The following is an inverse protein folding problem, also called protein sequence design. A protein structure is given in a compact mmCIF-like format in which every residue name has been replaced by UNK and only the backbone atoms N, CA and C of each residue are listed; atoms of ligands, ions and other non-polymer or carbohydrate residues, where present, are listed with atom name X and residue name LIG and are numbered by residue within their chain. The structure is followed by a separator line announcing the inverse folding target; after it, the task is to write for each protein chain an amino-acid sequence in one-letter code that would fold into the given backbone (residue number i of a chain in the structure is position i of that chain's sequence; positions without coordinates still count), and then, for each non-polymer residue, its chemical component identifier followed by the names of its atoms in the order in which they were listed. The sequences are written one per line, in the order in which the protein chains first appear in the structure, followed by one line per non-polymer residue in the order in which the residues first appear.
data_IF_642900490916
#
_entry.id   IF_642900490916
#
_cell.length_a   1.000
_cell.length_b   1.000
_cell.length_c   1.000
_cell.angle_alpha   90.00
_cell.angle_beta   90.00
_cell.angle_gamma   90.00
#
_symmetry.space_group_name_H-M   'P 1'
#
loop_
_entity.id
_entity.type
_entity.pdbx_description
1 polymer ?
#
# COMPACT_ATOMS: atom_id res chain seq x y z
N UNK A 1 1.94 9.72 36.85
CA UNK A 1 0.98 8.68 35.61
C UNK A 1 0.99 9.58 34.44
N UNK A 2 1.21 8.79 33.27
CA UNK A 2 1.20 9.44 32.18
C UNK A 2 -0.39 8.89 31.71
N UNK A 3 -1.45 9.83 32.02
CA UNK A 3 -2.83 10.02 31.44
C UNK A 3 -2.44 10.22 29.72
N UNK A 4 -1.77 9.10 29.27
CA UNK A 4 -1.92 9.13 27.58
C UNK A 4 -3.39 9.83 27.22
N UNK A 5 -3.84 10.77 27.20
CA UNK A 5 -5.09 11.86 26.56
C UNK A 5 -5.25 11.19 25.72
N UNK A 6 -5.78 10.39 24.73
CA UNK A 6 -5.68 10.39 23.31
C UNK A 6 -6.32 11.67 22.73
N UNK A 7 -5.83 12.38 21.73
CA UNK A 7 -6.15 13.63 20.94
C UNK A 7 -7.93 13.63 20.72
N UNK A 8 -8.90 14.87 20.97
CA UNK A 8 -9.80 14.56 20.67
C UNK A 8 -9.70 14.56 18.72
N UNK A 9 -11.49 13.93 18.45
CA UNK A 9 -11.57 13.36 17.55
C UNK A 9 -12.43 14.62 16.74
N UNK A 10 -12.42 15.57 15.26
CA UNK A 10 -12.59 16.80 14.70
C UNK A 10 -14.19 16.12 14.08
N UNK A 11 -14.95 17.24 14.25
CA UNK A 11 -16.17 17.28 12.72
C UNK A 11 -15.36 17.69 11.69
N UNK A 12 -15.67 17.48 10.54
CA UNK A 12 -15.84 18.21 9.16
C UNK A 12 -15.22 19.64 9.12
N UNK A 13 -16.15 20.79 9.83
CA UNK A 13 -16.50 21.91 9.81
C UNK A 13 -15.02 22.27 10.63
N UNK A 14 -14.31 21.09 11.46
CA UNK A 14 -12.89 22.19 12.17
C UNK A 14 -11.64 21.67 11.62
N UNK A 15 -11.79 21.19 10.05
CA UNK A 15 -10.71 20.59 9.70
C UNK A 15 -10.65 21.34 8.83
N UNK A 16 -9.18 21.57 8.50
CA UNK A 16 -9.36 22.23 6.69
C UNK A 16 -9.45 21.49 5.42
N UNK A 17 -10.36 21.77 4.70
CA UNK A 17 -10.68 21.21 3.37
C UNK A 17 -9.91 20.24 2.74
N UNK A 18 -8.56 20.34 2.70
CA UNK A 18 -7.45 19.48 1.99
C UNK A 18 -7.50 17.79 3.29
N UNK A 19 -7.75 17.94 4.03
CA UNK A 19 -8.07 16.82 4.97
C UNK A 19 -9.41 16.24 4.71
N UNK A 20 -10.29 16.35 3.85
CA UNK A 20 -11.97 16.19 4.18
C UNK A 20 -11.60 15.44 2.99
N UNK A 21 -13.01 13.80 3.66
CA UNK A 21 -12.96 12.92 2.67
C UNK A 21 -14.31 13.06 2.31
N UNK A 22 -14.92 12.36 1.26
CA UNK A 22 -16.34 12.98 1.10
C UNK A 22 -16.99 12.35 1.32
N UNK A 23 -18.24 12.62 2.22
CA UNK A 23 -19.48 11.80 2.82
C UNK A 23 -18.99 11.58 3.82
N UNK A 24 -17.94 12.20 4.88
CA UNK A 24 -17.22 11.78 6.12
C UNK A 24 -17.46 12.97 7.29
N UNK A 25 -18.58 13.02 7.96
CA UNK A 25 -18.35 13.91 8.58
C UNK A 25 -17.87 14.40 9.94
N UNK A 26 -17.91 13.18 10.20
CA UNK A 26 -16.62 13.20 12.18
C UNK A 26 -16.02 12.05 12.25
N UNK A 27 -14.98 12.20 13.36
CA UNK A 27 -13.80 11.42 12.99
C UNK A 27 -12.33 11.42 13.02
N UNK A 28 -12.41 12.67 12.36
CA UNK A 28 -11.00 13.09 11.81
C UNK A 28 -10.06 13.59 12.98
N UNK A 29 -8.93 13.21 12.66
CA UNK A 29 -7.88 13.47 13.62
C UNK A 29 -6.98 14.97 13.35
N UNK A 30 -6.49 15.07 14.66
CA UNK A 30 -5.89 16.81 14.91
C UNK A 30 -4.82 17.02 13.49
N UNK A 31 -5.07 17.89 12.45
CA UNK A 31 -4.03 17.75 11.42
C UNK A 31 -2.84 18.71 12.18
N UNK A 32 -1.88 18.67 11.30
CA UNK A 32 -0.23 18.93 12.14
C UNK A 32 -0.44 18.19 13.06
N UNK A 33 -0.56 16.73 13.85
CA UNK A 33 -0.03 15.92 14.38
C UNK A 33 1.27 15.72 14.10
N UNK A 34 1.76 15.43 15.04
CA UNK A 34 3.66 14.40 15.22
C UNK A 34 3.23 13.46 14.91
N UNK A 35 4.54 12.73 14.27
CA UNK A 35 4.62 11.57 14.26
C UNK A 35 4.40 10.61 15.03
N UNK A 36 4.91 11.10 16.64
CA UNK A 36 4.29 10.32 17.69
C UNK A 36 2.74 10.15 17.90
N UNK A 37 1.74 11.23 17.70
CA UNK A 37 0.42 11.66 17.83
C UNK A 37 -0.29 10.64 17.23
N UNK A 38 0.12 10.43 15.71
CA UNK A 38 -0.10 9.80 14.35
C UNK A 38 0.17 8.07 15.00
N UNK A 39 1.28 7.72 15.83
CA UNK A 39 1.66 6.72 16.43
C UNK A 39 0.16 6.41 17.17
N UNK A 40 -0.06 7.07 18.00
CA UNK A 40 -0.48 7.09 19.42
C UNK A 40 -2.15 6.68 18.56
N UNK A 41 -2.65 7.29 17.27
CA UNK A 41 -3.90 7.34 17.00
C UNK A 41 -4.35 6.37 16.04
N UNK A 42 -3.37 5.03 16.11
CA UNK A 42 -3.55 3.72 15.66
C UNK A 42 -4.58 3.46 16.69
N UNK A 43 -4.58 3.41 17.94
CA UNK A 43 -5.38 2.81 18.83
C UNK A 43 -6.55 3.57 19.26
N UNK A 44 -7.03 4.36 18.86
CA UNK A 44 -8.51 5.95 18.40
C UNK A 44 -9.18 5.34 17.65
N UNK A 45 -10.76 5.38 17.63
CA UNK A 45 -11.43 5.08 16.54
C UNK A 45 -11.78 6.05 15.44
N UNK A 46 -10.61 6.52 14.19
CA UNK A 46 -10.68 7.49 13.75
C UNK A 46 -11.37 7.30 12.38
N UNK A 47 -11.88 7.99 11.53
CA UNK A 47 -12.40 8.27 9.86
C UNK A 47 -11.36 7.37 8.89
N UNK A 48 -9.84 7.22 9.84
CA UNK A 48 -8.92 6.36 9.07
C UNK A 48 -8.49 4.71 9.65
N UNK A 49 -9.17 4.65 10.95
CA UNK A 49 -8.90 3.26 11.73
C UNK A 49 -8.97 1.96 10.41
N UNK A 50 -10.22 1.72 10.10
CA UNK A 50 -10.08 0.78 9.08
C UNK A 50 -8.82 0.85 8.01
N UNK A 51 -9.04 2.12 6.90
CA UNK A 51 -7.89 2.02 6.17
C UNK A 51 -6.45 1.48 7.04
N UNK A 52 -6.08 2.15 7.83
CA UNK A 52 -4.78 1.59 8.72
C UNK A 52 -4.75 0.15 9.05
N UNK A 53 -5.75 -0.43 9.89
CA UNK A 53 -5.74 -1.43 10.49
C UNK A 53 -5.77 -2.80 9.21
N UNK A 54 -6.83 -2.47 8.47
CA UNK A 54 -7.20 -3.25 7.54
C UNK A 54 -6.13 -3.69 6.12
N UNK A 55 -4.77 -2.74 5.82
CA UNK A 55 -3.31 -2.65 5.61
C UNK A 55 -2.37 -2.92 6.69
N UNK A 56 -2.52 -2.82 7.76
CA UNK A 56 -1.36 -3.29 9.19
C UNK A 56 -1.45 -4.50 9.15
N UNK A 57 -2.48 -5.22 9.42
CA UNK A 57 -2.85 -6.94 9.37
C UNK A 57 -2.08 -7.84 8.39
N UNK A 58 -2.65 -7.37 7.43
CA UNK A 58 -2.03 -7.97 6.10
C UNK A 58 -0.35 -7.77 5.76
N UNK A 59 0.19 -7.05 5.90
CA UNK A 59 1.27 -6.65 5.96
C UNK A 59 2.68 -7.58 6.67
N UNK A 60 1.97 -7.76 7.92
CA UNK A 60 2.32 -9.09 9.11
C UNK A 60 1.90 -10.38 8.11
N UNK A 61 1.01 -10.52 8.23
CA UNK A 61 0.79 -12.15 7.22
C UNK A 61 1.56 -12.37 6.18
N UNK A 62 1.92 -11.64 4.96
CA UNK A 62 2.64 -11.70 3.57
C UNK A 62 4.15 -11.60 3.99
N UNK A 63 4.80 -10.88 4.98
CA UNK A 63 5.60 -10.46 5.27
C UNK A 63 6.42 -12.15 6.02
N UNK A 64 5.30 -12.77 6.70
CA UNK A 64 5.53 -14.31 7.93
C UNK A 64 5.34 -15.06 6.29
N UNK A 65 4.79 -14.98 4.95
CA UNK A 65 4.44 -16.02 4.25
C UNK A 65 5.44 -15.93 3.45
N UNK A 66 6.36 -14.72 3.15
CA UNK A 66 7.46 -13.85 2.27
C UNK A 66 8.96 -14.77 2.74
N UNK A 67 8.76 -14.80 4.38
CA UNK A 67 9.97 -15.51 5.06
C UNK A 67 9.83 -16.86 5.11
N UNK A 68 8.28 -17.65 4.73
CA UNK A 68 8.66 -19.09 5.47
C UNK A 68 8.58 -19.56 3.81
N UNK A 69 8.22 -18.55 2.36
CA UNK A 69 8.48 -19.30 1.61
C UNK A 69 10.43 -19.52 1.11
N UNK A 70 11.02 -18.36 1.76
CA UNK A 70 12.68 -18.31 1.64
C UNK A 70 12.95 -19.57 2.47
N UNK A 71 12.16 -19.86 3.31
CA UNK A 71 13.03 -20.71 4.28
C UNK A 71 12.49 -21.50 3.64
N UNK A 72 11.51 -22.20 3.09
CA UNK A 72 11.34 -23.92 2.45
C UNK A 72 11.75 -23.92 1.22
N UNK A 73 11.46 -23.06 0.07
CA UNK A 73 12.30 -22.96 -1.39
C UNK A 73 13.90 -22.43 -1.84
N UNK A 74 13.93 -23.11 -2.54
CA UNK A 74 15.62 -23.14 -2.78
C UNK A 74 15.20 -22.23 -4.28
N UNK A 75 15.13 -20.23 -3.11
CA UNK A 75 15.20 -19.48 -3.72
C UNK A 75 16.46 -19.12 -4.73
N UNK A 76 18.05 -19.34 -4.08
CA UNK A 76 18.88 -18.77 -4.75
C UNK A 76 19.12 -19.82 -5.78
N UNK A 77 18.82 -21.13 -5.59
CA UNK A 77 19.62 -21.94 -7.14
C UNK A 77 18.13 -21.82 -8.18
N UNK A 78 17.03 -22.07 -7.78
CA UNK A 78 15.77 -22.10 -8.35
C UNK A 78 15.25 -20.64 -9.03
N UNK A 79 15.64 -20.08 -10.20
CA UNK A 79 14.83 -19.36 -11.02
C UNK A 79 13.01 -19.07 -11.21
N UNK A 80 12.64 -20.36 -10.88
CA UNK A 80 11.38 -20.46 -11.38
C UNK A 80 10.78 -20.16 -10.14
N UNK A 81 11.27 -19.92 -8.55
CA UNK A 81 10.62 -19.31 -7.51
C UNK A 81 10.61 -17.67 -7.88
N UNK A 82 11.25 -16.92 -8.36
CA UNK A 82 11.67 -15.69 -8.31
C UNK A 82 10.07 -14.45 -8.67
N UNK A 83 9.33 -15.33 -9.96
CA UNK A 83 7.97 -14.55 -9.46
C UNK A 83 7.16 -14.39 -8.66
N UNK A 84 7.36 -15.40 -7.93
CA UNK A 84 6.52 -15.85 -6.39
C UNK A 84 7.46 -14.90 -5.31
N UNK A 85 8.57 -14.58 -5.28
CA UNK A 85 9.03 -13.91 -4.82
C UNK A 85 8.85 -12.46 -4.66
N UNK A 86 8.81 -11.97 -6.18
CA UNK A 86 8.62 -10.24 -6.57
C UNK A 86 7.08 -10.12 -5.92
N UNK A 87 6.16 -11.16 -6.32
CA UNK A 87 4.68 -10.99 -5.89
C UNK A 87 4.64 -10.61 -4.35
N UNK A 88 5.51 -11.65 -3.35
CA UNK A 88 5.02 -11.75 -2.08
C UNK A 88 5.79 -10.19 -1.51
N UNK A 89 6.68 -10.07 -2.19
CA UNK A 89 7.50 -8.58 -1.82
C UNK A 89 6.64 -7.86 -1.62
N UNK A 90 6.13 -7.75 -3.02
CA UNK A 90 4.91 -6.36 -3.50
C UNK A 90 3.90 -6.51 -2.32
N UNK A 91 3.34 -7.44 -1.94
CA UNK A 91 2.39 -7.93 -0.99
C UNK A 91 3.03 -7.30 -0.24
N UNK A 92 4.10 -7.48 0.62
CA UNK A 92 4.39 -6.51 1.63
C UNK A 92 4.31 -5.00 1.62
N UNK A 93 4.89 -5.08 0.33
CA UNK A 93 5.23 -3.09 0.51
C UNK A 93 4.03 -2.10 0.26
N UNK A 94 3.32 -2.88 -0.66
CA UNK A 94 2.12 -2.09 -0.92
C UNK A 94 0.82 -1.68 0.42
N UNK A 95 0.74 -2.98 1.06
CA UNK A 95 -0.43 -2.77 2.17
C UNK A 95 0.48 -1.99 3.06
N UNK A 96 2.15 -1.98 3.64
CA UNK A 96 2.62 -1.60 4.65
C UNK A 96 2.69 0.16 4.20
N UNK A 97 2.77 0.48 3.17
CA UNK A 97 3.18 2.18 2.82
C UNK A 97 1.76 2.62 2.39
N UNK A 98 0.56 1.88 2.34
CA UNK A 98 -1.05 2.23 2.28
C UNK A 98 -1.04 2.69 4.09
N UNK A 99 -0.97 1.76 4.65
CA UNK A 99 -1.30 1.80 6.21
C UNK A 99 -0.04 3.28 6.69
N UNK A 100 1.03 3.15 6.29
CA UNK A 100 1.85 4.08 6.60
C UNK A 100 0.62 5.77 5.83
N UNK A 101 0.88 5.84 4.66
CA UNK A 101 -0.15 6.90 4.39
C UNK A 101 -1.56 7.31 5.30
N UNK A 102 -1.86 6.39 5.44
CA UNK A 102 -3.42 6.37 6.01
C UNK A 102 -2.78 6.98 7.79
N UNK A 103 -1.66 6.31 8.11
CA UNK A 103 -1.46 7.10 9.64
C UNK A 103 -0.96 8.30 9.67
N UNK A 104 0.48 8.76 8.78
CA UNK A 104 1.02 10.01 8.81
C UNK A 104 0.49 11.33 8.24
N UNK A 105 -0.16 10.72 7.15
CA UNK A 105 -1.21 12.05 6.23
C UNK A 105 -1.59 13.29 7.02
N UNK A 106 -1.98 12.98 8.09
CA UNK A 106 -2.28 14.40 8.92
C UNK A 106 -1.22 15.30 9.62
N UNK A 107 0.38 15.12 9.67
CA UNK A 107 1.58 15.34 9.82
C UNK A 107 1.39 16.87 9.26
N UNK A 108 1.38 17.00 8.13
CA UNK A 108 1.22 18.15 7.19
C UNK A 108 0.44 18.27 5.67
N UNK A 109 0.47 19.14 5.35
CA UNK A 109 -0.49 19.01 3.39
C UNK A 109 0.85 18.29 2.83
N UNK A 110 2.24 18.92 2.72
CA UNK A 110 2.95 17.66 2.45
C UNK A 110 3.39 16.34 2.59
N UNK A 111 3.07 16.41 3.82
CA UNK A 111 3.37 14.46 4.42
C UNK A 111 2.19 13.80 3.81
N UNK A 112 0.87 14.55 3.80
CA UNK A 112 -0.10 13.64 3.00
C UNK A 112 0.47 13.24 1.65
N UNK A 113 0.90 14.74 0.82
CA UNK A 113 0.99 14.25 -0.89
C UNK A 113 2.01 12.98 -0.85
N UNK A 114 3.71 13.17 0.17
CA UNK A 114 4.46 12.19 0.13
C UNK A 114 4.02 10.69 -0.10
N UNK A 115 3.08 10.99 1.05
CA UNK A 115 2.73 9.56 1.92
C UNK A 115 1.91 8.59 0.52
N UNK A 116 0.58 9.32 -0.30
CA UNK A 116 -0.22 8.82 -1.31
C UNK A 116 0.55 8.93 -2.66
N UNK A 117 1.42 9.64 -2.54
CA UNK A 117 3.03 9.33 -3.96
C UNK A 117 3.23 8.31 -3.86
N UNK A 118 3.82 7.97 -2.26
CA UNK A 118 4.43 6.13 -2.37
C UNK A 118 3.29 5.08 -2.59
N UNK A 119 2.03 5.56 -1.94
CA UNK A 119 0.52 4.50 -1.69
C UNK A 119 0.42 4.38 -3.18
N UNK A 120 0.89 4.98 -3.83
CA UNK A 120 -0.15 5.03 -5.32
C UNK A 120 1.13 4.26 -6.06
N UNK A 121 2.69 4.64 -6.16
CA UNK A 121 3.71 3.68 -6.34
C UNK A 121 3.45 2.08 -6.17
N UNK A 122 4.07 2.38 -4.67
CA UNK A 122 3.41 0.82 -4.25
C UNK A 122 2.39 -0.20 -4.71
N UNK A 123 0.96 0.35 -4.81
CA UNK A 123 -0.36 -0.46 -5.46
C UNK A 123 0.19 -0.93 -7.16
N UNK A 124 0.78 0.07 -7.79
CA UNK A 124 1.24 -0.19 -8.86
C UNK A 124 2.24 -1.30 -9.17
N UNK A 125 3.25 -1.16 -8.38
CA UNK A 125 4.17 -2.23 -7.89
C UNK A 125 4.00 -3.64 -7.04
N UNK A 126 2.71 -3.42 -6.70
CA UNK A 126 1.82 -4.50 -6.63
C UNK A 126 0.85 -5.39 -8.21
N UNK A 127 0.57 -4.24 -8.67
CA UNK A 127 -0.30 -4.85 -9.92
C UNK A 127 0.74 -5.71 -10.91
N UNK A 128 2.31 -4.55 -10.91
CA UNK A 128 3.39 -5.54 -11.96
C UNK A 128 3.58 -6.98 -11.10
N UNK A 129 3.84 -6.96 -9.80
CA UNK A 129 4.41 -8.31 -9.19
C UNK A 129 3.56 -9.21 -9.31
N UNK A 130 1.84 -9.17 -9.54
CA UNK A 130 1.24 -9.67 -9.58
C UNK A 130 1.08 -10.41 -11.52
N UNK A 131 0.88 -9.20 -12.51
CA UNK A 131 1.02 -9.72 -13.40
C UNK A 131 2.24 -10.59 -14.01
N UNK A 132 3.42 -10.55 -13.20
CA UNK A 132 4.77 -11.16 -13.06
C UNK A 132 4.79 -13.09 -13.08
N UNK A 133 3.43 -12.83 -11.53
CA UNK A 133 3.11 -14.20 -11.12
C UNK A 133 2.08 -14.76 -12.15
N UNK A 134 1.61 -14.23 -12.75
CA UNK A 134 0.25 -14.81 -13.43
C UNK A 134 0.93 -15.20 -14.55
N UNK A 135 1.82 -14.49 -15.20
CA UNK A 135 2.65 -14.80 -16.23
C UNK A 135 3.13 -16.04 -15.99
N UNK A 136 3.77 -16.01 -14.53
CA UNK A 136 4.34 -17.51 -15.00
C UNK A 136 3.83 -18.72 -14.34
N UNK A 137 2.88 -18.50 -13.48
CA UNK A 137 2.23 -19.86 -13.03
C UNK A 137 1.01 -19.97 -13.00
N UNK A 138 0.00 -18.77 -13.85
CA UNK A 138 -1.23 -19.26 -14.40
C UNK A 138 -1.75 -18.50 -15.66
N UNK A 139 -0.64 -18.35 -16.89
CA UNK A 139 -0.72 -18.13 -17.85
C UNK A 139 -1.42 -19.38 -18.84
N UNK A 140 -2.52 -19.53 -19.56
CA UNK A 140 -2.67 -20.61 -20.38
C UNK A 140 -2.01 -21.42 -21.48
N UNK A 141 -1.83 -22.16 -21.15
CA UNK A 141 -0.81 -23.04 -22.01
C UNK A 141 -0.92 -22.92 -23.56
N UNK A 142 -1.67 -22.82 -24.14
CA UNK A 142 -2.46 -22.64 -25.26
C UNK A 142 -1.93 -21.52 -25.86
N UNK A 143 -1.26 -20.31 -25.06
CA UNK A 143 -1.34 -18.94 -25.02
C UNK A 143 0.18 -18.63 -25.30
N UNK A 144 0.74 -20.07 -24.46
CA UNK A 144 2.13 -19.28 -23.95
C UNK A 144 3.13 -19.57 -25.37
N UNK A 145 3.26 -20.01 -26.87
CA UNK A 145 4.20 -19.73 -27.73
C UNK A 145 3.01 -18.27 -28.47
N UNK A 146 2.59 -17.77 -27.84
CA UNK A 146 1.94 -16.36 -28.79
C UNK A 146 2.71 -15.33 -28.02
N UNK A 147 2.42 -14.39 -29.63
CA UNK A 147 3.24 -12.98 -28.94
C UNK A 147 2.50 -12.07 -28.04
N UNK A 148 1.31 -12.58 -27.81
CA UNK A 148 0.87 -12.44 -26.53
C UNK A 148 1.14 -12.38 -25.29
N UNK A 149 1.46 -13.34 -25.20
CA UNK A 149 2.26 -13.78 -24.06
C UNK A 149 3.83 -13.23 -23.95
N UNK A 150 4.60 -12.94 -24.91
CA UNK A 150 6.02 -12.34 -25.13
C UNK A 150 5.72 -10.76 -24.65
N UNK A 151 4.73 -9.96 -24.95
CA UNK A 151 4.61 -8.72 -24.58
C UNK A 151 3.76 -8.21 -23.14
N UNK A 152 2.79 -9.63 -22.74
CA UNK A 152 2.36 -9.30 -21.25
C UNK A 152 3.19 -8.39 -20.03
N UNK A 153 4.26 -9.27 -20.00
CA UNK A 153 5.51 -8.58 -18.83
C UNK A 153 5.30 -7.29 -19.31
N UNK A 154 5.81 -7.20 -20.28
CA UNK A 154 6.64 -5.83 -21.09
C UNK A 154 5.38 -4.74 -21.18
N UNK A 155 3.70 -5.05 -21.72
CA UNK A 155 3.09 -4.45 -21.66
C UNK A 155 2.61 -3.79 -20.04
N UNK A 156 3.11 -4.85 -18.90
CA UNK A 156 2.47 -4.51 -17.62
C UNK A 156 3.56 -3.86 -17.09
N UNK A 157 4.54 -3.80 -17.23
CA UNK A 157 5.73 -2.50 -16.87
C UNK A 157 5.53 -1.38 -17.31
N UNK A 158 5.14 -1.14 -18.51
CA UNK A 158 5.12 0.05 -19.23
C UNK A 158 3.40 0.62 -18.45
N UNK A 159 2.85 0.21 -18.27
CA UNK A 159 1.26 0.40 -17.76
C UNK A 159 1.57 0.71 -16.16
N UNK A 160 1.99 -0.17 -15.25
CA UNK A 160 2.97 0.61 -14.08
C UNK A 160 3.13 2.06 -14.42
N UNK A 161 4.25 1.99 -15.08
CA UNK A 161 5.06 3.59 -14.65
C UNK A 161 4.01 4.42 -15.44
N UNK A 162 3.17 4.44 -16.11
CA UNK A 162 2.15 5.42 -16.58
C UNK A 162 0.80 5.61 -15.43
N UNK A 163 0.78 4.15 -14.76
CA UNK A 163 -0.47 4.54 -13.97
C UNK A 163 0.14 5.22 -12.43
N UNK A 164 1.13 4.69 -12.12
CA UNK A 164 1.77 5.78 -10.96
C UNK A 164 2.26 7.25 -11.20
N UNK A 165 2.92 7.74 -12.93
CA UNK A 165 3.06 8.97 -12.98
C UNK A 165 1.37 9.36 -13.70
N UNK A 166 0.49 9.06 -13.82
CA UNK A 166 -1.35 9.54 -13.92
C UNK A 166 -1.50 9.83 -12.37
N UNK A 167 -1.52 8.88 -11.25
CA UNK A 167 -1.88 8.68 -10.21
C UNK A 167 -1.71 9.94 -9.38
N UNK A 168 0.00 10.08 -9.64
CA UNK A 168 0.44 11.25 -8.91
C UNK A 168 0.54 12.43 -9.52
N UNK A 169 0.07 12.97 -10.46
CA UNK A 169 -0.32 13.94 -11.65
C UNK A 169 -1.84 14.18 -10.94
N UNK A 170 -2.58 13.16 -10.58
CA UNK A 170 -4.02 14.17 -10.38
C UNK A 170 -4.21 14.40 -9.18
N UNK A 171 -2.83 14.40 -8.04
CA UNK A 171 -3.22 14.94 -7.06
C UNK A 171 -2.28 15.91 -5.93
#
# INVERSE_FOLDING_TARGET
MLSWKLPRLLHITQVPKVFHEESIITGYRQPWSTAADCVISLFQMSNETLNIWTHFLPTWYFLWKLLASLWVLDVWSDSYTWPLVVFLVSCCIYPFTSSCAHTFSVMSTKARHICFFFDYGALSLYSLGSAIAYSAYSFPDTWLPSVFHDWYVPIAVVNTVISTGLSCYSR
#
